data_IF_756302297613
#
_entry.id   IF_756302297613
#
_cell.length_a   1.000
_cell.length_b   1.000
_cell.length_c   1.000
_cell.angle_alpha   90.00
_cell.angle_beta   90.00
_cell.angle_gamma   90.00
#
_symmetry.space_group_name_H-M   'P 1'
#
loop_
_entity.id
_entity.type
_entity.pdbx_description
1 polymer ?
#
# COMPACT_ATOMS: atom_id res chain seq x y z
N UNK A 1 -42.61 29.60 14.54
CA UNK A 1 -42.53 27.93 14.65
C UNK A 1 -41.54 27.87 16.15
N UNK A 2 -40.62 28.74 16.50
CA UNK A 2 -39.85 28.44 17.49
C UNK A 2 -40.94 28.35 19.03
N UNK A 3 -41.78 29.12 19.33
CA UNK A 3 -42.72 29.01 20.53
C UNK A 3 -43.84 28.09 20.54
N UNK A 4 -43.82 26.93 19.48
CA UNK A 4 -44.00 25.69 19.81
C UNK A 4 -43.14 24.42 20.27
N UNK A 5 -42.36 24.50 19.91
CA UNK A 5 -41.20 23.63 20.80
C UNK A 5 -40.96 24.00 22.23
N UNK A 6 -40.32 24.90 22.41
CA UNK A 6 -40.28 26.12 23.59
C UNK A 6 -41.34 26.83 24.24
N UNK A 7 -40.48 26.46 26.08
CA UNK A 7 -41.59 26.95 26.58
C UNK A 7 -40.88 28.20 27.09
N UNK A 8 -41.72 29.19 28.17
CA UNK A 8 -41.04 30.50 28.47
C UNK A 8 -39.94 30.58 28.85
N UNK A 9 -39.68 29.61 29.66
CA UNK A 9 -38.06 29.51 30.28
C UNK A 9 -36.83 29.29 29.04
N UNK A 10 -37.50 28.78 27.74
CA UNK A 10 -36.61 28.24 26.64
C UNK A 10 -36.32 26.45 26.86
N UNK A 11 -36.78 26.29 27.16
CA UNK A 11 -37.01 24.66 27.65
C UNK A 11 -37.94 23.80 26.67
N UNK A 12 -37.51 22.35 25.73
CA UNK A 12 -38.57 21.71 25.68
C UNK A 12 -40.03 21.73 25.69
N UNK A 13 -41.02 21.95 25.12
CA UNK A 13 -42.11 21.45 25.99
C UNK A 13 -42.00 19.79 26.07
N UNK A 14 -43.13 19.72 27.12
CA UNK A 14 -43.45 17.76 27.06
C UNK A 14 -44.23 17.54 25.29
N UNK A 15 -45.01 18.37 25.20
CA UNK A 15 -45.77 18.20 24.16
C UNK A 15 -44.98 18.21 22.54
N UNK A 16 -43.81 19.06 22.41
CA UNK A 16 -42.90 18.71 21.50
C UNK A 16 -41.85 17.57 21.83
N UNK A 17 -41.54 17.06 22.93
CA UNK A 17 -40.70 15.93 23.27
C UNK A 17 -41.79 14.53 22.91
N UNK A 18 -42.72 14.42 23.22
CA UNK A 18 -43.75 13.54 22.82
C UNK A 18 -44.01 13.60 21.46
N UNK A 19 -43.86 14.71 20.60
CA UNK A 19 -44.38 14.52 19.06
C UNK A 19 -42.68 14.03 18.32
N UNK A 20 -41.72 14.61 19.23
CA UNK A 20 -40.14 13.98 18.90
C UNK A 20 -40.03 12.29 18.84
N UNK A 21 -40.89 11.89 20.24
CA UNK A 21 -41.10 10.61 20.29
C UNK A 21 -42.00 9.71 19.35
N UNK A 22 -43.07 10.06 19.07
CA UNK A 22 -43.76 9.76 18.18
C UNK A 22 -43.62 9.91 16.81
N UNK A 23 -42.29 10.53 16.59
CA UNK A 23 -41.63 10.66 14.67
C UNK A 23 -42.38 11.65 14.14
N UNK A 24 -43.05 12.57 14.81
CA UNK A 24 -43.72 13.63 14.25
C UNK A 24 -43.67 14.94 14.07
N UNK A 25 -42.25 15.34 14.33
CA UNK A 25 -42.18 16.28 13.97
C UNK A 25 -41.15 16.37 12.35
N UNK A 26 -41.66 17.57 12.02
CA UNK A 26 -41.23 18.22 10.67
C UNK A 26 -39.48 18.35 10.53
N UNK A 27 -38.55 18.17 9.45
CA UNK A 27 -37.27 18.23 9.21
C UNK A 27 -36.79 19.41 10.47
N UNK A 28 -37.27 20.56 10.18
CA UNK A 28 -36.96 21.29 10.83
C UNK A 28 -37.34 21.55 11.91
N UNK A 29 -37.92 21.42 12.35
CA UNK A 29 -38.56 21.34 13.80
C UNK A 29 -37.54 20.20 14.69
N UNK A 30 -37.08 18.94 14.13
CA UNK A 30 -36.11 17.83 14.28
C UNK A 30 -34.76 18.29 14.37
N UNK A 31 -34.03 19.23 13.82
CA UNK A 31 -33.12 20.12 13.20
C UNK A 31 -32.75 21.03 14.83
N UNK A 32 -33.61 22.16 14.87
CA UNK A 32 -33.83 22.98 15.80
C UNK A 32 -33.84 22.44 17.16
N UNK A 33 -34.69 21.04 17.36
CA UNK A 33 -35.00 21.07 18.74
C UNK A 33 -34.00 19.36 19.43
N UNK A 34 -33.29 19.18 17.90
CA UNK A 34 -31.95 18.14 18.11
C UNK A 34 -30.81 18.91 18.50
N UNK A 35 -30.90 20.10 17.78
CA UNK A 35 -29.42 21.60 18.25
C UNK A 35 -29.78 21.65 19.88
N UNK A 36 -30.92 22.16 19.75
CA UNK A 36 -31.01 22.40 21.76
C UNK A 36 -30.75 21.46 22.43
N UNK A 37 -31.58 19.97 22.36
CA UNK A 37 -30.54 19.22 23.25
C UNK A 37 -29.43 18.69 23.43
N UNK A 38 -28.47 19.38 22.33
CA UNK A 38 -27.15 18.83 22.34
C UNK A 38 -26.37 20.05 23.21
N UNK A 39 -27.04 20.85 23.42
CA UNK A 39 -26.70 22.17 24.05
C UNK A 39 -27.05 22.72 25.86
N UNK A 40 -28.02 22.21 25.93
CA UNK A 40 -28.69 21.87 27.12
C UNK A 40 -29.08 20.33 28.10
N UNK A 41 -28.39 20.36 28.69
CA UNK A 41 -28.22 19.18 29.63
C UNK A 41 -30.05 19.27 30.66
N UNK A 42 -30.41 19.58 30.86
CA UNK A 42 -32.14 19.24 31.47
C UNK A 42 -32.92 19.06 30.52
N UNK A 43 -32.53 19.49 29.25
CA UNK A 43 -33.64 18.86 28.32
C UNK A 43 -32.74 17.60 27.56
N UNK A 44 -31.81 16.98 27.53
CA UNK A 44 -31.16 15.89 27.63
C UNK A 44 -31.31 14.75 28.64
N UNK A 45 -31.60 15.22 29.56
CA UNK A 45 -32.53 14.43 31.10
C UNK A 45 -33.28 14.06 31.18
N UNK A 46 -34.01 15.71 30.53
CA UNK A 46 -35.63 14.94 30.30
C UNK A 46 -36.24 14.47 29.09
N UNK A 47 -35.19 14.13 27.93
CA UNK A 47 -35.26 13.37 26.92
C UNK A 47 -35.29 11.45 27.18
N UNK A 48 -34.35 11.92 28.07
CA UNK A 48 -33.30 10.19 28.54
C UNK A 48 -34.55 9.52 29.31
N UNK A 49 -35.23 10.46 30.06
CA UNK A 49 -36.66 10.13 31.54
C UNK A 49 -37.71 10.27 30.95
N UNK A 50 -37.83 10.73 29.10
CA UNK A 50 -39.27 10.70 28.41
C UNK A 50 -39.07 9.28 28.24
N UNK A 51 -38.43 8.37 27.77
CA UNK A 51 -38.11 6.68 27.11
C UNK A 51 -38.65 5.61 28.89
N UNK A 52 -39.84 5.20 28.75
CA UNK A 52 -40.48 4.18 29.84
C UNK A 52 -39.60 2.70 29.46
N UNK A 53 -39.21 2.07 30.69
CA UNK A 53 -38.70 0.79 29.94
C UNK A 53 -39.87 -0.40 29.31
N UNK A 54 -40.84 0.52 29.23
CA UNK A 54 -42.45 -0.40 28.57
C UNK A 54 -41.79 -0.24 27.01
N UNK A 55 -41.14 0.12 26.27
CA UNK A 55 -41.08 0.90 25.34
C UNK A 55 -39.81 0.14 24.28
N UNK A 56 -39.31 -0.98 25.12
CA UNK A 56 -38.10 -2.01 24.81
C UNK A 56 -39.45 -3.30 24.23
N UNK A 57 -39.26 -2.65 22.93
CA UNK A 57 -39.76 -3.78 22.29
C UNK A 57 -39.32 -5.34 22.36
N UNK A 58 -40.24 -6.39 23.06
CA UNK A 58 -39.62 -7.22 23.15
C UNK A 58 -38.48 -7.56 21.62
N UNK A 59 -37.52 -8.10 21.72
CA UNK A 59 -36.61 -8.41 20.24
C UNK A 59 -36.70 -9.69 19.93
N UNK A 60 -37.19 -9.62 18.76
CA UNK A 60 -37.33 -11.13 17.77
C UNK A 60 -36.75 -12.25 18.13
N UNK A 61 -36.30 -13.75 18.55
CA UNK A 61 -35.44 -14.67 18.43
C UNK A 61 -34.94 -13.93 17.05
N UNK A 62 -32.75 -14.29 17.10
CA UNK A 62 -32.41 -14.26 15.94
C UNK A 62 -31.86 -13.16 15.42
N UNK A 63 -32.64 -11.84 16.32
CA UNK A 63 -32.19 -10.64 16.22
C UNK A 63 -30.42 -10.26 16.29
N UNK A 64 -30.12 -10.37 17.23
CA UNK A 64 -28.88 -10.37 17.09
C UNK A 64 -28.07 -11.01 16.75
N UNK A 65 -27.99 -12.24 15.87
CA UNK A 65 -27.61 -13.26 14.84
C UNK A 65 -27.61 -12.62 13.58
N UNK A 66 -28.77 -11.82 12.98
CA UNK A 66 -28.83 -11.23 11.85
C UNK A 66 -27.87 -10.40 11.87
N UNK A 67 -28.18 -9.35 12.81
CA UNK A 67 -27.47 -7.95 12.96
C UNK A 67 -25.61 -8.43 13.09
N UNK A 68 -25.34 -8.97 13.48
CA UNK A 68 -24.35 -9.46 13.90
C UNK A 68 -23.58 -10.72 12.08
N UNK A 69 -24.43 -10.91 11.26
CA UNK A 69 -23.92 -11.20 10.28
C UNK A 69 -23.97 -10.52 9.21
N UNK A 70 -24.63 -9.71 9.42
CA UNK A 70 -25.08 -8.30 8.36
C UNK A 70 -23.64 -7.40 8.58
N UNK A 71 -23.20 -7.32 9.86
CA UNK A 71 -22.13 -6.33 9.95
C UNK A 71 -20.42 -7.00 9.61
N UNK A 72 -20.49 -8.29 9.62
CA UNK A 72 -19.89 -9.24 9.16
C UNK A 72 -19.77 -9.24 7.76
N UNK A 73 -20.54 -9.41 7.02
CA UNK A 73 -20.37 -9.48 5.56
C UNK A 73 -20.08 -8.02 4.95
N UNK A 74 -20.61 -7.20 5.49
CA UNK A 74 -20.34 -5.60 5.28
C UNK A 74 -18.62 -5.15 5.44
N UNK A 75 -17.93 -6.54 6.10
CA UNK A 75 -16.56 -6.08 6.56
C UNK A 75 -15.66 -7.13 5.60
N UNK A 76 -16.21 -8.22 5.12
CA UNK A 76 -15.93 -9.62 4.15
C UNK A 76 -15.78 -9.05 2.97
N UNK A 77 -16.88 -7.98 2.46
CA UNK A 77 -17.01 -7.83 1.01
C UNK A 77 -15.67 -7.23 1.11
N UNK A 78 -15.41 -5.96 1.89
CA UNK A 78 -14.23 -4.84 1.70
C UNK A 78 -12.63 -5.85 1.44
N UNK A 79 -12.71 -6.74 2.30
CA UNK A 79 -11.59 -7.94 2.28
C UNK A 79 -11.34 -8.71 0.74
N UNK A 80 -12.64 -8.89 0.33
CA UNK A 80 -12.76 -9.42 -1.03
C UNK A 80 -11.68 -8.74 -1.64
N UNK A 81 -12.42 -6.94 -2.17
CA UNK A 81 -11.78 -6.24 -2.85
C UNK A 81 -10.03 -5.68 -2.41
N UNK A 82 -10.02 -5.96 -1.16
CA UNK A 82 -8.47 -6.20 -0.97
C UNK A 82 -7.52 -7.02 -1.60
N UNK A 83 -7.85 -8.08 -1.08
CA UNK A 83 -7.17 -9.11 -1.83
C UNK A 83 -7.17 -9.25 -3.51
N UNK A 84 -8.26 -9.20 -4.22
CA UNK A 84 -8.36 -9.06 -5.50
C UNK A 84 -6.64 -8.06 -5.83
N UNK A 85 -7.21 -6.95 -5.29
CA UNK A 85 -6.44 -5.44 -5.40
C UNK A 85 -4.77 -6.06 -5.48
N UNK A 86 -4.59 -6.63 -4.27
CA UNK A 86 -3.42 -7.55 -4.11
C UNK A 86 -2.81 -7.99 -4.97
N UNK A 87 -3.93 -9.15 -5.38
CA UNK A 87 -3.24 -10.14 -6.22
C UNK A 87 -3.01 -9.51 -7.74
N UNK A 88 -3.78 -8.44 -8.31
CA UNK A 88 -3.33 -7.78 -9.71
C UNK A 88 -2.12 -6.86 -8.96
N UNK A 89 -2.05 -6.50 -8.54
CA UNK A 89 -0.47 -5.05 -7.78
C UNK A 89 0.35 -6.23 -7.82
N UNK A 90 -0.26 -7.53 -7.11
CA UNK A 90 1.88 -8.90 -7.74
C UNK A 90 1.93 -9.25 -8.64
N UNK A 91 0.86 -9.14 -9.42
CA UNK A 91 1.21 -10.02 -10.85
C UNK A 91 1.50 -8.94 -11.57
N UNK A 92 1.12 -7.44 -11.54
CA UNK A 92 1.84 -6.35 -12.40
C UNK A 92 2.88 -6.23 -11.75
N UNK A 93 3.75 -5.63 -10.19
CA UNK A 93 4.82 -6.28 -10.10
C UNK A 93 6.04 -7.45 -10.85
N UNK A 94 5.53 -8.46 -10.86
CA UNK A 94 6.34 -9.50 -10.96
C UNK A 94 6.03 -9.04 -12.59
N UNK A 95 5.42 -8.71 -13.34
CA UNK A 95 5.47 -8.75 -14.63
C UNK A 95 6.57 -7.61 -14.82
N UNK A 96 6.58 -6.00 -14.57
CA UNK A 96 7.50 -5.04 -14.32
C UNK A 96 8.75 -5.83 -14.28
N UNK A 97 9.27 -6.54 -13.15
CA UNK A 97 10.60 -7.08 -12.86
C UNK A 97 11.06 -8.12 -14.60
N UNK A 98 9.62 -8.88 -14.61
CA UNK A 98 10.33 -9.99 -15.91
C UNK A 98 10.88 -9.02 -17.07
N UNK A 99 10.28 -7.91 -17.21
CA UNK A 99 10.18 -6.63 -18.45
C UNK A 99 11.89 -5.78 -18.25
N UNK A 100 11.88 -5.49 -17.32
CA UNK A 100 13.17 -4.68 -16.11
C UNK A 100 14.03 -5.30 -16.11
N UNK A 101 14.09 -6.91 -15.58
CA UNK A 101 15.26 -7.73 -15.15
C UNK A 101 16.78 -7.29 -16.33
N UNK A 102 16.24 -6.70 -17.49
CA UNK A 102 17.50 -6.98 -18.20
C UNK A 102 18.27 -5.27 -18.70
N UNK A 103 17.23 -4.76 -18.50
CA UNK A 103 17.43 -3.03 -18.43
C UNK A 103 18.03 -2.96 -16.84
N UNK A 104 17.60 -3.01 -15.57
CA UNK A 104 17.99 -3.04 -14.42
C UNK A 104 19.09 -3.66 -14.15
N UNK A 105 19.59 -5.07 -14.23
CA UNK A 105 20.69 -5.66 -14.31
C UNK A 105 21.89 -4.52 -14.95
N UNK A 106 21.90 -3.99 -15.98
CA UNK A 106 22.38 -3.19 -16.54
C UNK A 106 22.64 -1.98 -16.07
N UNK A 107 21.15 -1.24 -15.73
CA UNK A 107 21.64 0.02 -14.56
C UNK A 107 22.65 -0.18 -13.53
N UNK A 108 21.96 -1.59 -12.64
CA UNK A 108 22.81 -1.28 -11.48
C UNK A 108 24.34 -1.95 -11.59
N UNK A 109 25.00 -2.49 -12.86
CA UNK A 109 26.19 -2.80 -12.94
C UNK A 109 26.99 -1.27 -13.82
N UNK A 110 26.21 -0.21 -13.71
CA UNK A 110 26.59 0.47 -13.92
C UNK A 110 26.98 1.92 -12.28
N UNK A 111 25.91 1.72 -11.44
CA UNK A 111 25.91 2.02 -10.29
C UNK A 111 27.11 1.38 -9.21
N UNK A 112 27.22 0.48 -9.27
CA UNK A 112 28.84 -0.19 -8.46
C UNK A 112 29.67 -0.82 -8.70
N UNK A 113 31.07 -0.42 -8.81
CA UNK A 113 32.10 -1.44 -9.12
C UNK A 113 32.60 -1.00 -10.19
N UNK A 114 33.57 0.29 -10.57
CA UNK A 114 35.07 -0.11 -10.43
C UNK A 114 35.63 -1.38 -10.60
N UNK A 115 35.35 -2.23 -11.41
CA UNK A 115 36.14 -3.96 -11.20
C UNK A 115 37.14 -3.01 -12.06
N UNK A 116 38.03 -3.07 -11.23
CA UNK A 116 39.53 -3.13 -11.06
C UNK A 116 39.44 -4.60 -12.27
N UNK A 117 39.33 -4.15 -13.47
CA UNK A 117 39.83 -5.29 -14.55
C UNK A 117 41.55 -5.55 -14.11
N UNK A 118 41.70 -6.52 -13.95
CA UNK A 118 43.13 -6.82 -13.74
C UNK A 118 43.42 -7.81 -15.00
N UNK A 119 43.59 -6.63 -15.95
CA UNK A 119 44.08 -6.92 -17.32
C UNK A 119 44.31 -8.79 -17.40
N UNK A 120 44.00 -9.19 -18.10
CA UNK A 120 44.56 -10.83 -18.06
C UNK A 120 46.01 -10.70 -18.67
N UNK A 121 46.77 -10.60 -17.60
CA UNK A 121 48.19 -10.91 -17.74
C UNK A 121 48.87 -11.47 -18.74
N UNK A 122 49.06 -11.60 -19.95
CA UNK A 122 49.22 -12.12 -21.15
C UNK A 122 50.86 -12.53 -20.95
N UNK A 123 51.15 -13.20 -20.02
CA UNK A 123 52.39 -13.88 -19.55
C UNK A 123 52.73 -15.06 -20.26
N UNK A 124 51.59 -15.92 -20.83
CA UNK A 124 52.02 -16.72 -21.92
C UNK A 124 52.05 -16.21 -23.12
N UNK A 125 51.15 -15.23 -23.28
CA UNK A 125 51.55 -14.61 -24.95
C UNK A 125 53.07 -13.76 -24.55
N UNK A 126 52.70 -13.44 -24.20
CA UNK A 126 54.40 -12.59 -23.82
C UNK A 126 56.03 -13.69 -23.29
N UNK A 127 55.64 -14.77 -23.12
CA UNK A 127 56.86 -16.00 -23.12
C UNK A 127 56.69 -16.56 -24.63
N UNK A 128 55.33 -16.84 -25.20
CA UNK A 128 55.39 -17.11 -26.82
C UNK A 128 56.17 -16.17 -27.70
N UNK A 129 55.74 -14.91 -27.54
CA UNK A 129 56.29 -13.22 -28.33
C UNK A 129 57.79 -14.02 -28.02
N UNK A 130 58.35 -13.75 -26.74
CA UNK A 130 59.79 -14.04 -26.30
C UNK A 130 60.70 -15.60 -26.98
N UNK A 131 59.64 -16.34 -27.10
CA UNK A 131 60.41 -18.00 -27.59
C UNK A 131 60.29 -17.84 -28.93
N UNK A 132 59.57 -17.49 -29.57
CA UNK A 132 59.43 -17.11 -30.95
C UNK A 132 60.95 -16.07 -31.54
N UNK A 133 60.67 -14.67 -30.65
CA UNK A 133 62.02 -14.01 -31.42
C UNK A 133 63.35 -14.75 -30.63
N UNK A 134 63.59 -15.15 -29.74
CA UNK A 134 65.02 -16.32 -29.17
C UNK A 134 64.85 -17.15 -30.62
N UNK A 135 64.37 -17.87 -30.68
CA UNK A 135 63.90 -19.14 -32.02
C UNK A 135 64.58 -18.30 -33.32
N UNK A 136 63.54 -17.34 -33.76
CA UNK A 136 64.35 -16.21 -34.76
C UNK A 136 66.05 -15.95 -34.56
N UNK A 137 66.28 -15.69 -33.78
CA UNK A 137 67.83 -15.31 -33.31
C UNK A 137 68.71 -16.09 -33.67
N UNK A 138 68.03 -17.52 -33.26
CA UNK A 138 68.78 -18.98 -33.07
C UNK A 138 69.22 -19.17 -34.69
N UNK A 139 68.11 -19.01 -35.47
CA UNK A 139 68.17 -19.27 -36.69
C UNK A 139 69.08 -17.99 -37.70
N UNK A 140 69.09 -16.99 -37.47
CA UNK A 140 69.67 -16.18 -37.68
C UNK A 140 71.11 -16.03 -37.66
N UNK A 141 71.17 -16.35 -36.52
CA UNK A 141 72.85 -16.82 -36.15
C UNK A 141 73.28 -18.21 -36.82
N UNK A 142 72.66 -19.33 -36.97
CA UNK A 142 72.46 -20.34 -37.49
C UNK A 142 72.96 -20.53 -39.13
N UNK A 143 72.33 -19.52 -39.64
CA UNK A 143 72.73 -18.85 -41.16
C UNK A 143 73.65 -17.90 -41.35
N UNK A 144 73.88 -17.31 -40.36
CA UNK A 144 75.19 -16.78 -40.31
C UNK A 144 76.34 -17.35 -40.39
N UNK A 145 76.37 -18.37 -39.29
CA UNK A 145 77.79 -19.11 -39.57
C UNK A 145 77.23 -20.19 -40.48
N UNK A 146 77.13 -20.46 -40.90
CA UNK A 146 76.41 -21.53 -43.05
C UNK A 146 77.11 -20.60 -43.66
N UNK A 147 77.01 -19.16 -43.98
CA UNK A 147 77.50 -18.26 -44.80
C UNK A 147 78.97 -18.13 -44.14
N UNK A 148 79.86 -18.26 -43.00
CA UNK A 148 80.99 -17.75 -42.69
C UNK A 148 81.85 -19.28 -43.18
N UNK A 149 81.14 -20.44 -43.03
CA UNK A 149 81.67 -21.85 -43.49
C UNK A 149 81.53 -21.97 -45.02
N UNK A 150 80.84 -20.82 -45.95
CA UNK A 150 80.81 -21.24 -47.17
C UNK A 150 81.69 -19.73 -47.76
N UNK A 151 82.55 -19.26 -46.78
CA UNK A 151 83.30 -18.08 -47.41
C UNK A 151 84.75 -18.38 -46.89
N UNK A 152 84.97 -19.57 -46.55
CA UNK A 152 86.34 -20.13 -46.47
C UNK A 152 86.71 -21.86 -46.60
#
# INVERSE_FOLDING_TARGET
>A
MSDDLFNSSGHIKNSALKRFRDGNLNDIELVILSKHIESCEECAEKLTDSFEQVDFLKVPGGFQEEIKDKINRRHEKNRQFFFYSLKVSMAACIALVFVFSSTLNFMASTGVRTLKIKSPQFTVVNSINMKLGNFTNKIIDMEGFNNEIQKK
#
